data_IF_046640101812
#
_entry.id   IF_046640101812
#
_cell.length_a   1.000
_cell.length_b   1.000
_cell.length_c   1.000
_cell.angle_alpha   90.00
_cell.angle_beta   90.00
_cell.angle_gamma   90.00
#
_symmetry.space_group_name_H-M   'P 1'
#
loop_
_entity.id
_entity.type
_entity.pdbx_description
1 polymer ?
#
# COMPACT_ATOMS: atom_id res chain seq x y z
N UNK A 1 22.70 2.08 -2.58
CA UNK A 1 22.58 2.81 -3.38
C UNK A 1 21.36 3.52 -2.80
N UNK A 2 21.53 5.16 -2.67
CA UNK A 2 20.38 5.94 -1.91
C UNK A 2 19.07 5.96 -2.94
N UNK A 3 18.37 5.45 -2.44
CA UNK A 3 16.79 5.95 -3.45
C UNK A 3 16.17 7.00 -3.74
N UNK A 4 17.17 8.40 -3.93
CA UNK A 4 17.20 9.66 -3.85
C UNK A 4 17.78 9.77 -5.12
N UNK A 5 16.34 10.36 -6.07
CA UNK A 5 16.62 10.25 -7.39
C UNK A 5 16.38 11.60 -7.61
N UNK A 6 16.98 12.31 -8.01
CA UNK A 6 17.35 13.92 -8.40
C UNK A 6 16.36 14.18 -8.89
N UNK A 7 15.43 15.12 -9.17
CA UNK A 7 14.81 15.33 -10.40
C UNK A 7 14.97 15.42 -12.24
N UNK A 8 16.14 15.89 -11.90
CA UNK A 8 16.91 15.79 -13.47
C UNK A 8 16.81 14.51 -13.69
N UNK A 9 17.11 13.27 -12.90
CA UNK A 9 17.30 11.69 -13.25
C UNK A 9 15.73 11.13 -13.64
N UNK A 10 14.89 11.65 -12.94
CA UNK A 10 13.88 11.35 -12.97
C UNK A 10 12.86 12.08 -14.51
N UNK A 11 13.08 13.33 -14.76
CA UNK A 11 12.90 13.76 -16.26
C UNK A 11 13.65 12.83 -17.02
N UNK A 12 14.48 12.61 -17.15
CA UNK A 12 15.80 12.00 -18.42
C UNK A 12 15.36 10.69 -18.51
N UNK A 13 14.66 9.95 -17.58
CA UNK A 13 14.27 8.55 -17.27
C UNK A 13 12.63 8.36 -17.73
N UNK A 14 12.01 9.65 -17.23
CA UNK A 14 10.43 9.79 -17.70
C UNK A 14 10.38 10.05 -19.30
N UNK A 15 11.16 10.75 -19.96
CA UNK A 15 11.49 11.50 -21.30
C UNK A 15 11.89 9.74 -22.06
N UNK A 16 12.21 8.89 -22.07
CA UNK A 16 12.41 7.77 -22.70
C UNK A 16 10.48 6.68 -23.16
N UNK A 17 9.82 7.49 -22.88
CA UNK A 17 8.41 7.15 -22.50
C UNK A 17 7.92 7.87 -24.12
N UNK A 18 7.20 6.89 -25.32
CA UNK A 18 6.56 7.53 -26.32
C UNK A 18 7.36 7.71 -27.32
N UNK A 19 6.87 6.71 -28.26
CA UNK A 19 8.15 7.26 -30.08
C UNK A 19 7.44 7.48 -31.07
N UNK A 20 8.02 8.01 -32.28
CA UNK A 20 7.43 8.18 -32.98
C UNK A 20 6.05 9.30 -33.15
N UNK A 21 6.21 10.15 -32.14
CA UNK A 21 5.26 11.67 -31.70
C UNK A 21 3.84 11.21 -31.30
N UNK A 22 4.12 9.29 -30.81
CA UNK A 22 2.96 8.88 -29.81
C UNK A 22 3.08 8.91 -28.55
N UNK A 23 2.00 9.35 -28.16
CA UNK A 23 1.85 9.43 -26.34
C UNK A 23 2.37 8.20 -25.86
N UNK A 24 3.31 8.34 -24.89
CA UNK A 24 3.98 7.25 -23.67
C UNK A 24 3.29 7.01 -22.41
N UNK A 25 3.12 6.14 -21.54
CA UNK A 25 2.65 6.40 -20.18
C UNK A 25 4.10 5.83 -19.22
N UNK A 26 4.17 6.39 -18.60
CA UNK A 26 5.68 6.29 -17.46
C UNK A 26 4.84 6.67 -16.29
N UNK A 27 4.58 5.02 -15.54
CA UNK A 27 4.66 4.57 -14.01
C UNK A 27 5.87 4.92 -13.10
N UNK A 28 5.40 5.32 -12.29
CA UNK A 28 6.40 5.80 -11.06
C UNK A 28 5.56 5.01 -9.61
N UNK A 29 6.59 3.94 -9.04
CA UNK A 29 6.07 3.58 -8.00
C UNK A 29 6.89 4.14 -7.17
N UNK A 30 6.01 4.05 -5.80
CA UNK A 30 6.43 5.36 -4.40
C UNK A 30 5.83 4.45 -2.85
N UNK A 31 6.66 4.73 -2.12
CA UNK A 31 6.02 4.44 -0.61
C UNK A 31 6.04 6.19 -0.11
N UNK A 32 4.80 5.91 0.98
CA UNK A 32 4.32 6.92 1.37
C UNK A 32 5.81 7.96 2.04
N UNK A 33 6.78 7.51 2.58
CA UNK A 33 7.80 8.10 2.83
C UNK A 33 8.50 9.19 2.04
N UNK A 34 8.39 8.75 0.04
CA UNK A 34 8.67 9.67 -0.88
C UNK A 34 8.00 10.65 -1.54
N UNK A 35 6.72 10.35 -0.71
CA UNK A 35 5.37 11.55 -1.32
C UNK A 35 6.06 12.51 -0.92
N UNK A 36 6.56 13.59 -0.36
CA UNK A 36 7.29 15.54 -0.37
C UNK A 36 7.69 14.95 -1.83
N UNK A 37 9.16 14.07 -2.13
CA UNK A 37 9.64 14.08 -3.34
C UNK A 37 8.48 13.83 -4.82
N UNK A 38 7.65 13.07 -4.71
CA UNK A 38 6.84 13.30 -5.79
C UNK A 38 6.49 14.53 -5.92
N UNK A 39 6.04 15.44 -4.78
CA UNK A 39 5.51 16.88 -4.77
C UNK A 39 6.38 17.97 -5.45
N UNK A 40 8.29 17.64 -4.69
CA UNK A 40 9.38 18.73 -5.59
C UNK A 40 8.95 17.96 -6.91
N UNK A 41 8.99 16.94 -7.56
CA UNK A 41 8.95 16.89 -8.59
C UNK A 41 8.13 17.20 -9.73
N UNK A 42 6.36 17.38 -9.28
CA UNK A 42 5.85 18.05 -9.51
C UNK A 42 5.46 19.70 -9.98
N UNK A 43 5.93 20.11 -8.99
CA UNK A 43 6.40 21.86 -8.79
C UNK A 43 7.78 21.75 -10.07
N UNK A 44 9.16 21.33 -9.64
CA UNK A 44 9.68 21.45 -10.59
C UNK A 44 9.11 21.48 -12.04
N UNK A 45 8.56 20.11 -12.35
CA UNK A 45 8.05 19.88 -13.87
C UNK A 45 7.05 20.09 -14.40
N UNK A 46 6.10 20.85 -13.49
CA UNK A 46 4.59 21.54 -13.86
C UNK A 46 3.23 20.76 -14.72
N UNK A 47 3.94 19.62 -13.86
CA UNK A 47 3.18 18.55 -14.04
C UNK A 47 2.30 17.76 -13.03
N UNK A 48 1.26 17.46 -13.04
CA UNK A 48 0.47 16.69 -11.70
C UNK A 48 0.75 15.38 -12.01
N UNK A 49 0.87 14.33 -10.96
CA UNK A 49 0.56 13.09 -11.34
C UNK A 49 -0.65 12.36 -10.95
N UNK A 50 -1.47 11.45 -11.64
CA UNK A 50 -2.15 11.12 -11.52
C UNK A 50 -1.98 9.79 -10.38
N UNK A 51 -2.66 9.97 -9.24
CA UNK A 51 -2.57 8.56 -8.14
C UNK A 51 -3.57 7.88 -8.75
N UNK A 52 -2.97 6.32 -8.73
CA UNK A 52 -3.25 5.07 -8.91
C UNK A 52 -3.19 4.48 -7.99
N UNK A 53 -3.96 3.44 -7.44
CA UNK A 53 -3.67 2.11 -6.24
C UNK A 53 -3.79 1.54 -7.05
N UNK A 54 -2.61 0.34 -6.50
CA UNK A 54 -2.25 -0.93 -7.16
C UNK A 54 -3.42 -2.01 -7.57
N UNK A 55 -3.41 -2.70 -8.96
CA UNK A 55 -4.43 -3.68 -9.05
C UNK A 55 -4.48 -4.48 -8.06
N UNK A 56 -6.05 -5.35 -7.82
CA UNK A 56 -6.25 -5.84 -7.33
C UNK A 56 -5.72 -7.25 -7.30
N UNK A 57 -5.76 -8.43 -6.61
CA UNK A 57 -5.28 -9.43 -6.85
C UNK A 57 -6.38 -10.57 -7.94
N UNK A 58 -7.56 -9.85 -7.85
CA UNK A 58 -8.41 -10.42 -8.76
C UNK A 58 -8.35 -10.36 -10.09
N UNK A 59 -7.96 -8.85 -10.38
CA UNK A 59 -7.84 -8.02 -11.46
C UNK A 59 -6.50 -8.45 -11.83
N UNK A 60 -5.44 -9.13 -11.26
CA UNK A 60 -4.49 -9.71 -11.42
C UNK A 60 -4.32 -11.17 -12.17
N UNK A 61 -5.19 -11.98 -11.44
CA UNK A 61 -5.89 -13.11 -11.59
C UNK A 61 -6.33 -13.35 -13.19
N UNK A 62 -7.49 -12.70 -13.19
CA UNK A 62 -8.46 -12.28 -14.45
C UNK A 62 -7.00 -12.08 -15.53
N UNK A 63 -6.13 -11.35 -15.53
CA UNK A 63 -5.55 -10.33 -16.71
C UNK A 63 -4.80 -12.07 -16.90
N UNK A 64 -4.01 -12.73 -16.04
CA UNK A 64 -3.41 -13.69 -16.24
C UNK A 64 -3.98 -14.74 -17.29
N UNK A 65 -5.23 -14.63 -16.45
CA UNK A 65 -6.14 -15.88 -17.11
C UNK A 65 -6.44 -15.83 -18.53
N UNK A 66 -6.63 -14.28 -18.73
CA UNK A 66 -6.96 -14.15 -20.25
C UNK A 66 -5.99 -14.18 -21.01
N UNK A 67 -4.90 -13.94 -20.48
CA UNK A 67 -3.33 -13.58 -21.68
C UNK A 67 -3.15 -15.70 -21.93
N UNK A 68 -3.03 -16.30 -20.74
CA UNK A 68 -2.76 -17.92 -20.70
C UNK A 68 -4.13 -18.21 -21.92
N UNK A 69 -5.19 -18.30 -21.53
CA UNK A 69 -6.04 -18.30 -22.49
C UNK A 69 -6.19 -18.18 -23.93
N UNK A 70 -5.76 -17.10 -24.50
CA UNK A 70 -4.94 -16.21 -25.93
C UNK A 70 -3.70 -17.27 -25.99
N UNK A 71 -3.08 -17.29 -25.23
CA UNK A 71 -1.56 -18.30 -25.54
C UNK A 71 -2.17 -20.03 -25.83
N UNK A 72 -3.22 -20.44 -24.88
CA UNK A 72 -3.63 -22.00 -25.31
C UNK A 72 -4.15 -21.52 -26.50
N UNK A 73 -5.04 -20.83 -26.92
CA UNK A 73 -5.58 -20.71 -28.45
C UNK A 73 -4.29 -20.69 -29.30
N UNK A 74 -3.11 -20.15 -29.52
CA UNK A 74 -2.40 -20.37 -30.89
C UNK A 74 -1.57 -21.21 -30.81
N UNK A 75 -1.64 -22.74 -29.61
CA UNK A 75 -1.21 -23.80 -29.32
C UNK A 75 -0.64 -24.30 -30.77
N UNK A 76 0.19 -25.16 -31.71
CA UNK A 76 0.43 -25.44 -32.40
C UNK A 76 -0.28 -26.51 -32.58
N UNK A 77 -1.05 -27.37 -33.84
CA UNK A 77 -2.03 -28.53 -33.33
C UNK A 77 -0.92 -29.70 -33.54
N UNK A 78 0.15 -29.87 -33.88
CA UNK A 78 1.18 -31.05 -33.35
C UNK A 78 1.16 -31.43 -32.48
N UNK A 79 1.53 -30.46 -31.47
CA UNK A 79 1.55 -30.14 -29.89
C UNK A 79 0.70 -30.59 -28.98
N UNK A 80 -0.72 -30.50 -29.58
CA UNK A 80 -2.26 -31.09 -29.19
C UNK A 80 -2.65 -32.35 -29.39
N UNK A 81 -1.89 -32.46 -30.56
CA UNK A 81 -2.21 -34.21 -30.65
C UNK A 81 -0.92 -35.05 -29.52
N UNK A 82 0.16 -34.87 -29.84
CA UNK A 82 1.39 -35.22 -28.07
C UNK A 82 0.71 -35.27 -27.12
N UNK A 83 -0.31 -34.06 -26.80
CA UNK A 83 -0.70 -33.88 -25.43
C UNK A 83 -2.00 -35.11 -25.35
N UNK A 84 -3.03 -35.28 -26.30
CA UNK A 84 -4.21 -36.00 -26.43
C UNK A 84 -4.73 -36.97 -25.31
N UNK A 85 -3.58 -38.27 -25.07
CA UNK A 85 -3.44 -38.70 -24.51
C UNK A 85 -4.01 -38.91 -22.82
N UNK A 86 -2.54 -37.93 -22.42
CA UNK A 86 -2.98 -37.43 -21.36
C UNK A 86 -3.79 -36.49 -20.43
N UNK A 87 -4.19 -36.00 -21.73
CA UNK A 87 -5.13 -34.67 -21.97
C UNK A 87 -6.83 -36.04 -21.61
N UNK A 88 -6.74 -37.04 -22.27
CA UNK A 88 -7.75 -37.65 -21.61
C UNK A 88 -7.95 -38.59 -20.67
N UNK A 89 -6.43 -39.19 -20.25
CA UNK A 89 -6.48 -39.83 -18.58
C UNK A 89 -7.06 -38.64 -17.93
N UNK A 90 -6.71 -37.38 -18.22
CA UNK A 90 -6.95 -36.17 -17.13
C UNK A 90 -8.74 -36.43 -16.98
N UNK A 91 -9.44 -36.16 -18.22
CA UNK A 91 -10.97 -35.76 -18.49
C UNK A 91 -11.53 -37.50 -17.83
N UNK A 92 -10.88 -38.07 -17.62
CA UNK A 92 -11.31 -39.44 -16.68
C UNK A 92 -11.54 -39.53 -15.21
N UNK A 93 -10.61 -38.79 -14.96
CA UNK A 93 -10.42 -38.86 -13.31
C UNK A 93 -11.47 -37.45 -12.52
N UNK A 94 -11.73 -35.99 -13.82
CA UNK A 94 -12.58 -34.86 -13.04
C UNK A 94 -12.83 -34.61 -14.31
N UNK A 95 -13.89 -33.47 -14.10
CA UNK A 95 -14.46 -33.07 -15.04
C UNK A 95 -13.98 -32.33 -15.98
N UNK A 96 -14.06 -32.15 -17.40
CA UNK A 96 -13.68 -31.01 -18.17
C UNK A 96 -13.30 -29.90 -17.27
N UNK A 97 -14.14 -29.03 -17.55
CA UNK A 97 -14.33 -27.66 -16.51
C UNK A 97 -13.38 -27.51 -15.31
N UNK A 98 -13.39 -28.55 -14.05
CA UNK A 98 -12.08 -28.64 -13.14
C UNK A 98 -10.94 -29.00 -14.00
N UNK A 99 -10.74 -29.75 -15.02
CA UNK A 99 -9.59 -29.92 -15.39
C UNK A 99 -9.02 -28.50 -15.81
N UNK A 100 -9.51 -27.97 -16.80
CA UNK A 100 -9.39 -26.42 -17.65
C UNK A 100 -8.85 -25.43 -15.78
N UNK A 101 -9.94 -25.64 -15.41
CA UNK A 101 -9.59 -24.65 -14.48
C UNK A 101 -8.33 -24.89 -13.67
N UNK A 102 -8.36 -26.20 -13.44
CA UNK A 102 -6.62 -26.79 -12.91
C UNK A 102 -5.78 -26.37 -13.57
N UNK A 103 -5.61 -26.57 -14.70
CA UNK A 103 -4.38 -26.30 -15.84
C UNK A 103 -4.28 -24.84 -16.00
N UNK A 104 -5.43 -23.74 -15.93
CA UNK A 104 -4.98 -22.66 -16.28
C UNK A 104 -4.88 -22.03 -15.03
N UNK A 105 -4.97 -22.52 -13.43
CA UNK A 105 -4.44 -21.84 -12.04
C UNK A 105 -2.73 -23.01 -12.25
N UNK A 106 -2.44 -23.97 -12.74
CA UNK A 106 -1.07 -23.72 -12.74
C UNK A 106 -0.09 -23.10 -14.13
N UNK A 107 -1.02 -23.07 -15.20
CA UNK A 107 0.03 -22.08 -15.87
C UNK A 107 0.14 -20.79 -15.16
N UNK A 108 -0.73 -20.57 -14.63
CA UNK A 108 -0.76 -18.82 -14.55
C UNK A 108 -0.10 -18.58 -13.05
N UNK A 109 0.37 -19.32 -12.48
CA UNK A 109 0.85 -19.83 -11.27
C UNK A 109 0.10 -19.45 -9.73
N UNK A 110 -1.21 -19.72 -9.85
CA UNK A 110 -1.77 -19.42 -9.06
C UNK A 110 -2.55 -21.03 -8.61
N UNK A 111 -2.00 -21.86 -7.98
CA UNK A 111 -2.03 -23.19 -7.52
C UNK A 111 -2.86 -23.11 -6.32
N UNK A 112 -2.42 -22.00 -5.20
CA UNK A 112 -2.47 -21.70 -4.28
C UNK A 112 -3.96 -20.71 -4.00
N UNK A 113 -4.76 -20.30 -2.85
CA UNK A 113 -5.01 -19.10 -2.74
C UNK A 113 -3.84 -17.79 -2.60
N UNK A 114 -4.28 -16.92 -3.11
CA UNK A 114 -3.31 -15.84 -3.16
C UNK A 114 -3.60 -15.48 -1.53
N UNK A 115 -1.98 -14.98 -1.21
CA UNK A 115 -1.80 -14.80 0.22
C UNK A 115 -2.08 -13.10 0.24
N UNK A 116 -3.04 -12.95 1.76
CA UNK A 116 -3.80 -11.75 2.02
C UNK A 116 -2.66 -10.77 2.18
N UNK A 117 -2.57 -9.89 1.93
CA UNK A 117 -1.11 -8.82 2.41
C UNK A 117 -1.88 -7.58 2.79
N UNK A 118 -1.86 -6.70 3.90
CA UNK A 118 -2.03 -5.69 4.39
C UNK A 118 -1.82 -4.67 3.09
N UNK A 119 -3.27 -3.51 2.71
CA UNK A 119 -2.73 -2.74 2.22
C UNK A 119 -2.19 -1.47 2.65
N UNK A 120 -2.20 -1.33 3.66
CA UNK A 120 -1.70 -0.43 4.59
C UNK A 120 -0.13 -0.43 4.74
N UNK A 121 0.69 -2.03 5.45
CA UNK A 121 1.72 -2.22 5.39
C UNK A 121 2.70 -3.01 4.67
N UNK A 122 1.89 -3.87 3.35
CA UNK A 122 2.48 -4.67 2.66
C UNK A 122 2.74 -6.43 3.29
N UNK A 123 2.28 -6.72 4.44
CA UNK A 123 3.00 -7.44 5.56
C UNK A 123 1.96 -8.60 4.85
N UNK A 124 2.61 -9.92 4.84
CA UNK A 124 1.93 -10.85 4.22
C UNK A 124 1.20 -11.51 5.47
N UNK A 125 -0.13 -12.74 5.61
CA UNK A 125 -0.56 -12.78 6.35
C UNK A 125 -1.55 -11.66 7.58
N UNK A 126 -1.74 -10.58 7.06
CA UNK A 126 -2.45 -9.87 7.74
C UNK A 126 -3.47 -8.82 6.53
N UNK A 127 -4.42 -8.40 7.11
CA UNK A 127 -5.06 -7.75 6.43
C UNK A 127 -5.37 -6.30 7.00
N UNK A 128 -5.79 -5.11 6.10
CA UNK A 128 -5.78 -3.70 6.40
C UNK A 128 -7.74 -3.92 6.77
N UNK A 129 -7.41 -3.49 8.21
CA UNK A 129 -9.00 -2.74 8.34
C UNK A 129 -9.24 -1.32 9.17
N UNK A 130 -10.74 -1.22 8.41
CA UNK A 130 -10.88 0.59 8.91
C UNK A 130 -11.73 0.31 9.94
N UNK A 131 -11.70 0.77 11.23
CA UNK A 131 -12.55 1.38 12.01
C UNK A 131 -12.87 2.56 11.71
N UNK A 132 -14.21 3.14 11.35
CA UNK A 132 -14.92 4.44 11.37
C UNK A 132 -15.88 4.68 12.98
N UNK A 133 -15.59 6.10 13.10
CA UNK A 133 -16.23 6.74 14.15
C UNK A 133 -16.91 7.68 12.94
N UNK A 134 -18.56 8.12 14.41
CA UNK A 134 -18.82 9.08 14.36
C UNK A 134 -18.38 10.69 14.80
N UNK A 135 -17.13 10.41 15.64
CA UNK A 135 -16.40 11.65 16.23
C UNK A 135 -15.03 11.29 16.44
N UNK A 136 -14.47 12.61 16.13
CA UNK A 136 -13.43 12.59 16.20
C UNK A 136 -12.58 11.71 17.24
N UNK A 137 -11.43 11.38 16.52
CA UNK A 137 -10.73 9.87 17.06
C UNK A 137 -9.47 10.66 17.40
N UNK A 138 -9.47 11.23 18.74
CA UNK A 138 -8.17 12.16 19.44
C UNK A 138 -7.09 11.56 20.18
N UNK A 139 -7.45 9.88 20.08
CA UNK A 139 -6.06 8.87 20.65
C UNK A 139 -6.77 7.84 20.68
N UNK A 140 -5.22 6.68 20.07
CA UNK A 140 -5.40 5.49 19.59
C UNK A 140 -6.41 4.69 20.36
N UNK A 141 -6.05 4.98 22.09
CA UNK A 141 -6.94 4.39 22.98
C UNK A 141 -8.54 3.82 23.46
N UNK A 142 -9.08 4.57 22.55
CA UNK A 142 -10.86 5.21 21.97
C UNK A 142 -11.19 3.37 21.17
N UNK A 143 -9.68 3.41 20.29
CA UNK A 143 -10.13 2.12 18.85
C UNK A 143 -10.01 1.00 19.84
N UNK A 144 -8.70 1.04 20.83
CA UNK A 144 -8.42 -0.39 21.46
C UNK A 144 -9.27 -0.48 22.38
N UNK A 145 -10.45 0.26 23.27
CA UNK A 145 -11.43 -0.16 23.75
C UNK A 145 -12.33 -0.98 22.97
N UNK A 146 -12.73 -0.53 21.58
CA UNK A 146 -13.59 -1.51 20.89
C UNK A 146 -12.94 -3.04 20.33
N UNK A 147 -11.54 -2.67 19.81
CA UNK A 147 -11.06 -3.79 19.74
C UNK A 147 -11.20 -4.95 20.48
N UNK A 148 -10.40 -4.75 21.83
CA UNK A 148 -10.88 -5.79 23.05
C UNK A 148 -12.03 -6.29 23.38
N UNK A 149 -13.17 -5.83 23.08
CA UNK A 149 -14.49 -5.77 23.00
C UNK A 149 -15.20 -6.89 21.63
N UNK A 150 -14.43 -6.68 20.80
CA UNK A 150 -15.03 -7.18 19.86
C UNK A 150 -14.52 -8.28 18.93
N UNK A 151 -13.46 -8.17 19.36
CA UNK A 151 -12.10 -9.44 18.91
C UNK A 151 -11.58 -9.66 19.94
N UNK A 152 -11.44 -11.45 20.02
CA UNK A 152 -10.54 -12.11 20.96
C UNK A 152 -9.09 -11.41 21.21
N UNK A 153 -9.00 -11.77 22.10
CA UNK A 153 -7.55 -10.88 23.46
C UNK A 153 -6.48 -11.64 22.89
N UNK A 154 -6.54 -12.86 22.15
CA UNK A 154 -5.20 -13.43 21.36
C UNK A 154 -5.16 -13.10 20.23
N UNK A 155 -6.16 -12.53 19.32
CA UNK A 155 -6.24 -12.01 18.18
C UNK A 155 -5.64 -10.78 18.04
N UNK A 156 -6.31 -9.55 19.31
CA UNK A 156 -6.24 -8.34 19.44
C UNK A 156 -4.55 -8.20 20.24
N UNK A 157 -4.02 -8.82 20.56
CA UNK A 157 -2.46 -8.39 20.89
C UNK A 157 -1.41 -8.40 19.61
N UNK A 158 -1.98 -9.38 18.52
CA UNK A 158 -1.00 -9.33 17.76
C UNK A 158 -1.67 -8.24 16.43
N UNK A 159 -2.27 -7.57 16.51
CA UNK A 159 -2.99 -6.24 15.44
C UNK A 159 -2.00 -5.30 15.82
N UNK A 160 -1.82 -4.78 14.44
CA UNK A 160 -0.01 -4.11 13.93
C UNK A 160 -0.47 -3.04 13.40
N UNK A 161 0.11 -1.54 13.53
CA UNK A 161 0.53 -0.61 12.91
C UNK A 161 -1.47 0.46 12.86
N UNK A 162 -2.01 0.10 13.82
CA UNK A 162 -3.06 1.46 14.05
C UNK A 162 -2.36 2.74 14.01
N UNK A 163 -2.94 3.26 12.79
CA UNK A 163 -2.77 4.17 12.06
C UNK A 163 -4.41 5.40 12.47
N UNK A 164 -4.30 6.47 12.38
CA UNK A 164 -5.16 7.44 12.46
C UNK A 164 -5.65 8.33 10.89
N UNK A 165 -6.74 7.97 10.39
CA UNK A 165 -7.26 8.60 9.04
C UNK A 165 -6.98 10.02 9.19
N UNK A 166 -6.57 11.22 7.96
CA UNK A 166 -6.03 11.74 7.44
C UNK A 166 -7.11 13.16 8.26
N UNK A 167 -8.66 12.28 8.12
CA UNK A 167 -10.00 13.58 8.38
C UNK A 167 -9.97 13.55 10.05
N UNK A 168 -9.01 12.16 10.98
CA UNK A 168 -9.23 11.56 11.82
C UNK A 168 -10.40 11.43 12.22
N UNK A 169 -11.63 10.64 11.37
CA UNK A 169 -12.91 10.56 11.55
C UNK A 169 -12.88 8.27 12.08
N UNK A 170 -11.58 7.97 11.43
CA UNK A 170 -11.46 6.90 11.38
C UNK A 170 -10.08 6.17 11.35
N UNK A 171 -9.71 4.73 12.16
CA UNK A 171 -8.33 4.12 11.90
C UNK A 171 -8.43 2.78 11.40
N UNK A 172 -7.02 3.37 10.41
CA UNK A 172 -6.86 1.62 10.15
C UNK A 172 -5.53 0.94 10.63
N UNK A 173 -5.89 -0.37 10.62
CA UNK A 173 -4.98 -1.58 11.56
C UNK A 173 -4.48 -2.72 10.56
N UNK A 174 -3.35 -3.17 10.65
CA UNK A 174 -3.38 -4.43 10.70
C UNK A 174 -4.29 -5.71 11.52
N UNK A 175 -5.03 -6.61 11.04
CA UNK A 175 -5.63 -7.57 11.44
C UNK A 175 -4.77 -8.97 11.14
N UNK A 176 -4.31 -9.68 11.78
CA UNK A 176 -4.06 -10.85 11.62
C UNK A 176 -5.36 -11.60 10.75
N UNK A 177 -4.78 -12.69 9.48
CA UNK A 177 -6.01 -13.49 9.13
C UNK A 177 -6.88 -14.44 9.73
N UNK A 178 -6.16 -14.88 10.74
CA UNK A 178 -6.93 -15.86 12.42
C UNK A 178 -8.19 -14.70 12.63
N UNK A 179 -7.96 -13.46 12.53
CA UNK A 179 -8.89 -12.83 13.11
C UNK A 179 -10.08 -12.42 12.04
N UNK A 180 -10.04 -12.78 10.91
CA UNK A 180 -10.77 -12.36 9.69
C UNK A 180 -12.12 -12.75 9.41
N UNK A 181 -12.56 -14.12 10.10
CA UNK A 181 -13.51 -14.77 10.27
C UNK A 181 -14.65 -14.32 11.50
N UNK A 182 -13.44 -13.93 12.36
CA UNK A 182 -14.39 -13.62 13.37
C UNK A 182 -14.74 -11.62 13.45
N UNK A 183 -13.94 -11.33 12.08
CA UNK A 183 -14.71 -9.51 12.35
C UNK A 183 -15.26 -9.58 11.25
N UNK A 184 -15.36 -10.53 10.22
CA UNK A 184 -16.46 -10.90 9.12
C UNK A 184 -17.98 -11.08 9.54
N UNK A 185 -17.87 -12.11 10.50
CA UNK A 185 -19.07 -12.00 11.64
C UNK A 185 -19.82 -10.83 12.44
N UNK A 186 -18.83 -10.46 12.69
CA UNK A 186 -19.21 -8.97 13.54
C UNK A 186 -19.93 -8.20 12.40
N UNK A 187 -19.22 -7.64 11.09
CA UNK A 187 -20.03 -7.17 10.83
C UNK A 187 -20.72 -7.74 9.79
N UNK A 188 -21.43 -8.82 9.95
CA UNK A 188 -22.92 -8.93 9.24
C UNK A 188 -23.63 -9.07 10.49
N UNK A 189 -23.48 -9.44 11.61
CA UNK A 189 -24.41 -9.32 12.83
C UNK A 189 -24.65 -7.99 13.29
N UNK A 190 -23.52 -7.27 13.06
CA UNK A 190 -23.94 -5.72 13.48
C UNK A 190 -24.62 -4.91 12.14
N UNK A 191 -24.07 -4.99 11.03
CA UNK A 191 -24.88 -4.58 9.84
C UNK A 191 -24.65 -2.88 9.46
N UNK A 192 -25.20 -2.36 9.45
CA UNK A 192 -25.02 -1.23 9.04
C UNK A 192 -24.25 -0.22 9.93
N UNK A 193 -24.80 -0.75 11.87
CA UNK A 193 -24.08 -0.01 12.66
C UNK A 193 -22.60 -0.58 13.28
N UNK A 194 -22.36 -1.08 12.54
CA UNK A 194 -20.84 -1.95 12.60
C UNK A 194 -19.88 -0.39 12.02
N UNK A 195 -18.72 -0.83 13.10
CA UNK A 195 -17.66 0.39 12.81
C UNK A 195 -16.20 0.37 11.89
N UNK A 196 -16.55 -1.33 11.70
CA UNK A 196 -15.39 -2.16 11.05
C UNK A 196 -15.52 -2.12 9.64
N UNK A 197 -14.74 -2.06 8.72
CA UNK A 197 -14.99 -2.54 7.43
C UNK A 197 -13.58 -3.24 6.82
N UNK A 198 -13.56 -3.56 5.57
CA UNK A 198 -12.22 -3.96 4.69
C UNK A 198 -12.04 -3.02 4.05
N UNK A 199 -11.22 -2.06 3.42
CA UNK A 199 -10.96 -1.62 2.47
C UNK A 199 -10.47 -1.95 1.44
N UNK A 200 -11.04 -1.41 0.09
CA UNK A 200 -10.32 -1.67 -1.14
C UNK A 200 -9.52 -0.94 -1.13
N UNK A 201 -9.35 0.11 -0.86
CA UNK A 201 -8.67 1.35 -1.25
C UNK A 201 -8.11 2.13 -0.13
N UNK A 202 -6.64 2.16 0.36
CA UNK A 202 -5.78 2.58 1.71
C UNK A 202 -6.42 4.01 1.71
N UNK A 203 -7.16 4.43 3.00
CA UNK A 203 -7.61 5.86 3.59
C UNK A 203 -6.60 6.61 3.54
N UNK A 204 -6.47 8.21 3.12
CA UNK A 204 -5.39 8.75 3.92
C UNK A 204 -5.11 8.76 5.04
N UNK A 205 -4.05 8.66 5.43
CA UNK A 205 -3.63 8.10 6.91
C UNK A 205 -2.88 9.57 7.54
N UNK A 206 -2.75 9.90 8.78
CA UNK A 206 -2.23 10.82 9.27
C UNK A 206 -0.42 10.51 9.00
N UNK A 207 0.36 10.74 9.22
CA UNK A 207 1.76 10.91 9.09
C UNK A 207 2.38 10.86 10.72
N UNK A 208 3.27 9.89 10.91
CA UNK A 208 3.45 10.25 12.72
C UNK A 208 4.21 11.47 12.66
N UNK A 209 4.06 12.25 13.73
CA UNK A 209 4.80 13.76 14.21
C UNK A 209 6.40 13.00 14.43
N UNK A 210 6.74 11.90 14.41
CA UNK A 210 8.01 11.83 14.87
C UNK A 210 8.72 12.07 12.68
N UNK A 211 8.20 11.31 11.83
CA UNK A 211 8.36 11.65 10.59
C UNK A 211 8.10 13.03 10.20
N UNK A 212 7.34 13.74 10.41
CA UNK A 212 7.49 15.01 10.64
C UNK A 212 8.55 15.91 10.91
N UNK A 213 9.39 15.77 12.16
CA UNK A 213 10.75 16.13 12.51
C UNK A 213 11.58 15.35 11.54
N UNK A 214 11.61 14.30 11.45
CA UNK A 214 12.65 13.83 10.56
C UNK A 214 12.56 14.79 8.91
N UNK A 215 11.33 15.20 8.49
CA UNK A 215 11.39 16.40 7.44
C UNK A 215 11.84 17.31 7.74
N UNK A 216 11.82 18.05 9.25
CA UNK A 216 12.00 19.38 9.36
C UNK A 216 13.73 19.38 9.44
N UNK A 217 14.74 18.65 9.81
CA UNK A 217 16.15 18.46 9.90
C UNK A 217 16.66 19.10 8.62
N UNK A 218 16.12 19.07 7.34
CA UNK A 218 16.81 19.09 6.20
C UNK A 218 16.79 20.69 5.83
N UNK A 219 16.28 21.43 6.95
CA UNK A 219 15.93 22.92 6.62
C UNK A 219 16.92 23.52 6.70
N UNK A 220 17.99 23.98 6.30
CA UNK A 220 19.13 24.35 5.90
C UNK A 220 18.45 26.41 6.37
N UNK A 221 18.04 26.45 6.87
CA UNK A 221 18.13 27.94 7.20
C UNK A 221 19.63 28.92 7.90
N UNK A 222 20.07 29.55 7.17
CA UNK A 222 21.10 30.67 7.30
C UNK A 222 20.27 31.75 8.13
N UNK A 223 20.12 31.64 9.40
CA UNK A 223 19.42 33.11 9.63
C UNK A 223 20.57 33.68 10.96
N UNK A 224 20.97 34.85 10.01
CA UNK A 224 22.14 35.67 10.94
C UNK A 224 22.05 35.53 12.04
N UNK A 225 22.63 35.52 13.24
CA UNK A 225 22.48 35.81 14.39
C UNK A 225 23.33 37.47 14.12
N UNK A 226 22.74 38.61 14.49
CA UNK A 226 22.90 39.41 14.28
C UNK A 226 23.02 39.96 16.25
N UNK A 227 25.00 39.71 17.00
CA UNK A 227 25.21 40.24 18.17
C UNK A 227 25.05 41.64 17.96
N UNK A 228 24.06 42.34 18.06
CA UNK A 228 24.29 44.19 18.61
C UNK A 228 23.77 44.13 20.20
N UNK A 229 25.00 44.79 21.05
CA UNK A 229 24.02 45.27 22.17
C UNK A 229 24.73 45.40 23.53
N UNK A 230 26.02 44.78 24.07
CA UNK A 230 26.43 44.48 24.80
C UNK A 230 26.91 46.33 25.57
N UNK A 231 26.17 46.63 26.13
CA UNK A 231 26.54 48.02 26.79
C UNK A 231 26.97 47.74 28.33
N UNK A 232 27.89 47.63 28.47
CA UNK A 232 28.65 47.27 30.05
C UNK A 232 29.86 47.98 30.38
N UNK A 233 29.26 49.65 30.72
CA UNK A 233 30.35 50.50 31.39
C UNK A 233 30.47 50.76 32.99
N UNK A 234 32.04 50.64 33.46
CA UNK A 234 32.21 50.77 34.54
C UNK A 234 32.69 49.50 34.77
N UNK A 235 33.71 49.49 35.77
CA UNK A 235 34.63 50.10 36.13
C UNK A 235 35.24 49.91 37.56
N UNK A 236 36.86 49.99 37.56
CA UNK A 236 37.83 50.23 38.51
C UNK A 236 38.42 49.21 39.25
N UNK A 237 39.47 48.55 39.88
CA UNK A 237 40.00 48.27 40.89
C UNK A 237 40.93 47.38 41.08
N UNK A 238 42.46 47.58 41.13
CA UNK A 238 43.36 46.95 41.76
C UNK A 238 43.72 45.63 42.39
N UNK A 239 44.61 44.72 41.52
CA UNK A 239 46.06 44.59 42.45
C UNK A 239 45.71 44.46 44.16
N UNK A 240 46.05 43.53 44.77
CA UNK A 240 47.14 42.35 45.01
C UNK A 240 46.53 41.16 45.23
#
# INVERSE_FOLDING_TARGET
MSGMADVDTYVHRSGRTGRAGKKGICITLYTNRQRDQLDMIERKIGNKFIMKDPPHQDDLLKASASKALAEIINVDPAMIEIFRETASEMLETMKPEACLAAALACITGHTKPPRRTSLMSGVPDYVTVLFTSSNFIRAKGYVWNALNRDIPESIANDIKQLTITEDSMGVCFDLPIAGLEALEKKIEESGMNCPYSIPKTLPKLQQSAYQIRQQSVGGRGRGGGSGRGGRGRGGRGRRY
#
